data_IF_025500717024
#
_entry.id   IF_025500717024
#
_cell.length_a   1.000
_cell.length_b   1.000
_cell.length_c   1.000
_cell.angle_alpha   90.00
_cell.angle_beta   90.00
_cell.angle_gamma   90.00
#
_symmetry.space_group_name_H-M   'P 1'
#
loop_
_entity.id
_entity.type
_entity.pdbx_description
1 polymer ?
#
# COMPACT_ATOMS: atom_id res chain seq x y z
N UNK A 1 59.97 7.77 28.78
CA UNK A 1 58.90 8.55 28.32
C UNK A 1 57.59 9.53 29.38
N UNK A 2 57.96 10.16 29.55
CA UNK A 2 56.63 11.53 28.95
C UNK A 2 55.37 10.87 30.16
N UNK A 3 55.41 11.54 31.27
CA UNK A 3 54.40 12.87 32.11
C UNK A 3 52.87 12.39 31.37
N UNK A 4 52.32 12.80 32.76
CA UNK A 4 51.17 12.86 33.11
C UNK A 4 50.08 14.29 32.51
N UNK A 5 49.03 14.07 32.51
CA UNK A 5 47.90 14.79 32.92
C UNK A 5 47.72 16.26 32.96
N UNK A 6 46.27 16.38 32.77
CA UNK A 6 45.38 17.97 33.00
C UNK A 6 45.80 19.20 32.43
N UNK A 7 45.30 20.26 32.59
CA UNK A 7 43.05 20.64 32.41
C UNK A 7 43.66 22.14 32.07
N UNK A 8 42.43 22.51 31.23
CA UNK A 8 41.85 23.97 31.35
C UNK A 8 40.28 23.82 30.48
N UNK A 9 39.39 23.83 31.64
CA UNK A 9 38.90 24.74 31.78
C UNK A 9 37.82 25.81 30.85
N UNK A 10 36.41 25.63 31.00
CA UNK A 10 35.90 26.30 30.16
C UNK A 10 34.38 26.74 30.57
N UNK A 11 33.53 28.00 30.75
CA UNK A 11 32.69 27.87 31.43
C UNK A 11 31.19 28.12 30.78
N UNK A 12 30.07 27.88 31.96
CA UNK A 12 28.41 27.88 31.22
C UNK A 12 28.31 29.36 31.33
N UNK A 13 26.62 29.05 30.55
CA UNK A 13 25.60 30.22 30.63
C UNK A 13 24.89 29.65 30.21
N UNK A 14 23.81 29.79 31.45
CA UNK A 14 22.59 29.04 31.48
C UNK A 14 21.55 30.75 31.10
N UNK A 15 20.54 30.55 30.52
CA UNK A 15 19.15 31.55 30.53
C UNK A 15 17.86 31.15 30.58
N UNK A 16 17.19 31.24 31.56
CA UNK A 16 15.89 31.19 31.78
C UNK A 16 15.03 32.19 31.31
N UNK A 17 14.25 31.64 30.59
CA UNK A 17 12.88 32.96 30.18
C UNK A 17 11.57 32.01 30.32
N UNK A 18 11.28 32.61 31.61
CA UNK A 18 9.92 32.19 31.98
C UNK A 18 8.87 32.67 31.08
N UNK A 19 7.60 31.75 30.80
CA UNK A 19 6.01 31.84 29.88
C UNK A 19 5.31 32.00 31.12
N UNK A 20 4.90 33.68 31.18
CA UNK A 20 3.63 33.60 31.77
C UNK A 20 2.48 33.62 30.72
N UNK A 21 1.30 32.46 30.97
CA UNK A 21 0.41 32.11 29.89
C UNK A 21 -0.82 33.68 29.89
N UNK A 22 -1.59 34.02 29.20
CA UNK A 22 -2.57 34.28 29.20
C UNK A 22 -3.68 33.33 28.40
N UNK A 23 -4.68 33.17 29.13
CA UNK A 23 -6.40 32.14 29.00
C UNK A 23 -6.99 33.54 28.16
N UNK A 24 -7.36 33.27 27.13
CA UNK A 24 -8.69 33.67 26.61
C UNK A 24 -9.50 33.19 25.13
N UNK A 25 -10.92 33.47 25.58
CA UNK A 25 -11.77 32.72 25.78
C UNK A 25 -11.79 32.21 23.89
N UNK A 26 -12.97 31.46 24.09
CA UNK A 26 -13.70 30.48 22.58
C UNK A 26 -14.28 32.17 21.60
N UNK A 27 -13.84 31.79 20.39
CA UNK A 27 -15.09 32.40 19.49
C UNK A 27 -14.84 31.41 17.94
N UNK A 28 -15.71 31.48 17.47
CA UNK A 28 -16.19 30.61 15.98
C UNK A 28 -15.92 31.44 14.82
N UNK A 29 -15.22 31.39 14.00
CA UNK A 29 -15.55 32.01 12.15
C UNK A 29 -14.97 31.68 11.44
N UNK A 30 -15.28 31.61 9.89
CA UNK A 30 -14.19 31.50 9.15
C UNK A 30 -13.12 32.63 8.77
N UNK A 31 -12.27 32.11 7.57
CA UNK A 31 -11.14 32.82 7.27
C UNK A 31 -9.69 32.24 6.93
N UNK A 32 -9.32 31.63 5.67
CA UNK A 32 -8.48 31.40 5.32
C UNK A 32 -7.01 31.91 5.31
N UNK A 33 -6.05 31.20 5.44
CA UNK A 33 -4.83 32.13 4.43
C UNK A 33 -3.95 30.35 4.30
N UNK A 34 -3.24 31.46 2.62
CA UNK A 34 -2.65 31.08 2.00
C UNK A 34 -1.29 29.79 2.37
N UNK A 35 -0.72 28.93 1.36
CA UNK A 35 0.50 28.75 1.32
C UNK A 35 1.79 28.73 2.18
N UNK A 36 2.74 27.55 2.52
CA UNK A 36 4.14 27.87 2.70
C UNK A 36 4.41 26.15 1.93
N UNK A 37 5.68 26.59 1.07
CA UNK A 37 6.25 25.86 -0.05
C UNK A 37 6.80 24.09 0.56
N UNK A 38 6.32 23.52 -0.57
CA UNK A 38 7.13 21.91 -0.15
C UNK A 38 7.33 21.79 -1.49
N UNK A 39 8.66 21.33 -1.59
CA UNK A 39 9.18 21.12 -3.08
C UNK A 39 8.53 19.93 -3.72
N UNK A 40 8.13 19.22 -4.71
CA UNK A 40 7.71 18.14 -5.15
C UNK A 40 8.63 17.08 -5.58
N UNK A 41 8.90 16.30 -4.68
CA UNK A 41 9.68 14.66 -4.86
C UNK A 41 8.32 14.04 -6.19
N UNK A 42 8.79 13.47 -6.89
CA UNK A 42 7.92 12.93 -7.87
C UNK A 42 8.20 11.14 -7.46
N UNK A 43 6.37 10.65 -6.87
CA UNK A 43 6.78 9.00 -6.44
C UNK A 43 6.24 9.09 -5.56
N UNK A 44 5.81 9.41 -4.61
CA UNK A 44 4.63 8.51 -3.43
C UNK A 44 3.04 9.14 -3.51
N UNK A 45 2.29 8.70 -4.26
CA UNK A 45 1.03 8.57 -4.28
C UNK A 45 0.47 8.20 -2.96
N UNK A 46 0.17 9.24 -2.38
CA UNK A 46 -0.94 8.75 -1.11
C UNK A 46 -1.82 7.44 -1.32
N UNK A 47 -1.49 6.87 -1.05
CA UNK A 47 -2.76 5.68 -0.59
C UNK A 47 -4.10 6.15 0.22
N UNK A 48 -4.48 6.68 -0.29
CA UNK A 48 -6.15 7.02 0.42
C UNK A 48 -6.89 5.70 0.25
N UNK A 49 -6.88 4.56 1.28
CA UNK A 49 -7.57 3.92 1.12
C UNK A 49 -8.81 4.45 0.80
N UNK A 50 -9.81 3.75 0.61
CA UNK A 50 -11.39 4.13 0.12
C UNK A 50 -11.53 3.86 1.74
N UNK A 51 -12.33 5.08 2.44
CA UNK A 51 -12.46 4.79 3.73
C UNK A 51 -12.68 3.66 4.48
N UNK A 52 -11.92 2.95 4.73
CA UNK A 52 -12.46 1.39 5.47
C UNK A 52 -12.01 2.30 6.65
N UNK A 53 -13.16 2.05 7.73
CA UNK A 53 -13.52 2.15 9.39
C UNK A 53 -12.29 0.67 9.87
N UNK A 54 -11.14 1.11 10.41
CA UNK A 54 -9.91 0.37 11.11
C UNK A 54 -10.79 -0.51 11.70
N UNK A 55 -10.82 -1.55 11.75
CA UNK A 55 -11.12 -2.56 13.19
C UNK A 55 -10.26 -2.16 14.31
N UNK A 56 -10.83 -1.17 14.99
CA UNK A 56 -10.13 -1.54 16.85
C UNK A 56 -10.31 -2.51 17.32
N UNK A 57 -8.60 -2.90 17.56
CA UNK A 57 -8.28 -3.73 18.14
C UNK A 57 -8.91 -4.58 19.25
N UNK A 58 -9.92 -5.31 18.52
CA UNK A 58 -10.49 -6.16 19.55
C UNK A 58 -11.32 -7.30 19.05
N UNK A 59 -10.45 -8.00 17.49
CA UNK A 59 -11.10 -8.93 17.00
C UNK A 59 -10.39 -10.21 17.05
N UNK A 60 -9.85 -10.23 18.05
CA UNK A 60 -8.90 -12.04 18.25
C UNK A 60 -10.05 -13.05 18.20
N UNK A 61 -11.11 -13.11 17.77
CA UNK A 61 -11.96 -14.36 17.25
C UNK A 61 -12.60 -14.39 16.39
N UNK A 62 -12.03 -14.70 15.31
CA UNK A 62 -12.45 -15.63 13.87
C UNK A 62 -12.45 -14.89 12.92
N UNK A 63 -11.76 -13.65 12.43
CA UNK A 63 -11.62 -13.44 10.98
C UNK A 63 -10.94 -14.84 10.25
N UNK A 64 -11.73 -15.65 9.16
CA UNK A 64 -11.43 -16.32 8.94
C UNK A 64 -11.80 -15.58 7.54
N UNK A 65 -10.14 -15.46 6.80
CA UNK A 65 -10.42 -15.09 5.13
C UNK A 65 -10.65 -16.51 4.55
N UNK A 66 -11.81 -15.89 3.62
CA UNK A 66 -12.34 -16.68 2.55
C UNK A 66 -11.51 -17.53 1.64
N UNK A 67 -10.04 -16.57 1.39
CA UNK A 67 -9.14 -17.32 0.61
C UNK A 67 -7.01 -16.95 0.92
N UNK A 68 -7.09 -17.80 0.39
CA UNK A 68 -5.68 -17.98 1.19
C UNK A 68 -4.72 -18.18 -0.31
N UNK A 69 -3.75 -17.66 0.22
CA UNK A 69 -2.73 -17.45 -1.02
C UNK A 69 -1.12 -17.48 -0.43
N UNK A 70 0.01 -17.89 -1.51
CA UNK A 70 1.23 -18.32 -0.89
C UNK A 70 1.99 -17.31 -2.09
N UNK A 71 2.76 -16.32 -1.77
CA UNK A 71 4.01 -16.00 -2.48
C UNK A 71 5.29 -16.63 -3.06
N UNK A 72 4.71 -16.98 -4.12
CA UNK A 72 6.18 -17.70 -4.58
C UNK A 72 7.40 -17.13 -4.57
N UNK A 73 8.51 -18.01 -4.56
CA UNK A 73 10.15 -17.32 -4.85
C UNK A 73 10.19 -16.55 -6.02
N UNK A 74 9.51 -16.86 -7.27
CA UNK A 74 9.76 -15.56 -8.09
C UNK A 74 9.53 -14.45 -7.92
N UNK A 75 8.47 -14.29 -6.65
CA UNK A 75 7.85 -13.07 -6.55
C UNK A 75 8.93 -12.01 -5.46
N UNK A 76 10.54 -12.26 -5.68
CA UNK A 76 11.46 -11.81 -4.45
C UNK A 76 11.40 -10.45 -4.60
N UNK A 77 11.29 -9.67 -3.57
CA UNK A 77 11.24 -8.21 -4.03
C UNK A 77 10.58 -7.40 -3.96
N UNK A 78 9.07 -8.49 -4.49
CA UNK A 78 7.88 -7.71 -4.46
C UNK A 78 6.52 -8.44 -3.76
N UNK A 79 6.89 -8.94 -2.52
CA UNK A 79 6.05 -9.50 -1.46
C UNK A 79 5.26 -8.48 -0.72
N UNK A 80 5.91 -7.53 -0.30
CA UNK A 80 4.95 -6.48 0.01
C UNK A 80 3.68 -5.43 -1.00
N UNK A 81 4.30 -5.28 -1.75
CA UNK A 81 3.02 -5.15 -2.90
C UNK A 81 1.99 -5.96 -3.11
N UNK A 82 2.32 -7.33 -3.14
CA UNK A 82 1.48 -8.35 -3.11
C UNK A 82 0.72 -8.15 -1.99
N UNK A 83 1.01 -8.03 -0.72
CA UNK A 83 0.13 -7.93 0.49
C UNK A 83 -0.67 -6.51 0.40
N UNK A 84 0.04 -5.56 0.47
CA UNK A 84 -0.77 -4.65 0.28
C UNK A 84 -1.93 -4.86 -1.10
N UNK A 85 -1.56 -5.40 -2.24
CA UNK A 85 -2.65 -5.85 -3.19
C UNK A 85 -4.24 -6.46 -2.64
N UNK A 86 -3.21 -7.64 -2.03
CA UNK A 86 -4.19 -8.48 -1.04
C UNK A 86 -5.45 -7.86 0.44
N UNK A 87 -4.63 -6.89 0.57
CA UNK A 87 -5.45 -6.48 1.69
C UNK A 87 -6.14 -5.30 1.53
N UNK A 88 -5.81 -4.85 0.20
CA UNK A 88 -7.10 -3.61 -0.37
C UNK A 88 -8.25 -4.61 0.45
N UNK A 89 -8.28 -5.92 -0.12
CA UNK A 89 -10.08 -6.67 0.13
C UNK A 89 -9.84 -6.76 1.92
N UNK A 90 -9.80 -6.23 2.35
CA UNK A 90 -10.26 -6.23 3.61
C UNK A 90 -10.50 -7.75 4.52
N UNK A 91 -10.12 -8.62 5.20
CA UNK A 91 -10.85 -9.76 5.75
C UNK A 91 -10.62 -10.90 5.01
N UNK A 92 -10.62 -10.40 3.32
CA UNK A 92 -10.85 -11.79 2.58
C UNK A 92 -9.52 -12.86 2.10
N UNK A 93 -8.45 -12.29 1.95
CA UNK A 93 -7.27 -12.91 1.80
C UNK A 93 -6.30 -12.61 2.97
N UNK A 94 -5.92 -14.05 3.40
CA UNK A 94 -4.34 -14.33 4.32
C UNK A 94 -3.30 -15.10 3.88
N UNK A 95 -2.37 -14.64 3.69
CA UNK A 95 -0.91 -15.24 3.15
C UNK A 95 -1.16 -17.00 4.04
N UNK A 96 -0.49 -18.04 3.46
CA UNK A 96 -0.38 -18.76 4.23
C UNK A 96 0.58 -19.40 3.45
N UNK A 97 1.48 -20.32 4.05
CA UNK A 97 2.24 -21.09 3.60
C UNK A 97 2.47 -22.92 3.01
N UNK A 98 0.69 -23.30 3.30
CA UNK A 98 0.39 -24.68 2.92
C UNK A 98 0.38 -24.56 1.50
N UNK A 99 1.08 -25.80 0.76
CA UNK A 99 0.57 -25.71 -0.34
C UNK A 99 -0.60 -25.85 -1.18
N UNK A 100 -1.74 -26.14 -0.19
CA UNK A 100 -3.39 -25.30 -0.69
C UNK A 100 -3.51 -24.38 -1.19
N UNK A 101 -2.78 -23.51 -0.55
CA UNK A 101 -2.85 -21.71 -1.04
C UNK A 101 -2.75 -21.54 -2.52
N UNK A 102 -3.05 -20.27 -2.95
CA UNK A 102 -3.47 -20.11 -4.28
C UNK A 102 -1.61 -19.41 -4.13
N UNK A 103 -0.99 -20.51 -5.60
CA UNK A 103 0.45 -19.97 -5.35
C UNK A 103 0.19 -18.31 -5.83
N UNK A 104 1.05 -17.33 -6.06
CA UNK A 104 1.08 -16.54 -6.71
C UNK A 104 2.66 -16.31 -7.10
N UNK A 105 2.38 -16.16 -8.71
CA UNK A 105 3.89 -16.24 -9.32
C UNK A 105 4.48 -15.17 -9.90
N UNK A 106 5.47 -14.40 -10.08
CA UNK A 106 5.60 -13.66 -10.57
C UNK A 106 6.69 -13.55 -12.04
N UNK A 107 6.33 -12.55 -13.15
CA UNK A 107 7.57 -13.03 -14.29
C UNK A 107 7.60 -11.45 -14.63
N UNK A 108 8.75 -11.54 -15.48
CA UNK A 108 9.21 -9.90 -15.73
C UNK A 108 8.84 -9.47 -17.11
N UNK A 109 7.88 -10.78 -18.12
CA UNK A 109 7.81 -10.91 -19.32
C UNK A 109 6.15 -10.90 -19.10
N UNK A 110 5.75 -10.18 -20.82
CA UNK A 110 3.68 -10.58 -20.85
C UNK A 110 4.15 -11.98 -21.32
N UNK A 111 2.58 -12.51 -20.53
CA UNK A 111 2.26 -13.64 -20.96
C UNK A 111 0.84 -13.65 -21.38
N UNK A 112 0.36 -15.07 -21.85
CA UNK A 112 -0.79 -15.71 -22.11
C UNK A 112 -1.45 -15.63 -21.10
N UNK A 113 -2.91 -15.17 -20.79
CA UNK A 113 -3.74 -15.13 -19.67
C UNK A 113 -5.26 -16.00 -20.57
N UNK A 114 -5.77 -17.21 -20.98
CA UNK A 114 -6.80 -17.56 -21.17
C UNK A 114 -6.94 -17.14 -22.50
N UNK A 115 -7.71 -16.38 -23.11
CA UNK A 115 -7.51 -15.36 -24.47
C UNK A 115 -6.66 -14.74 -25.02
N UNK A 116 -6.16 -13.73 -24.09
CA UNK A 116 -5.51 -12.90 -23.70
C UNK A 116 -4.09 -13.70 -24.71
N UNK A 117 -3.49 -12.87 -25.57
CA UNK A 117 -2.03 -13.15 -25.38
C UNK A 117 -0.63 -12.58 -25.25
N UNK A 118 -1.37 -11.28 -24.08
CA UNK A 118 -0.33 -10.49 -23.49
C UNK A 118 -1.16 -9.94 -22.53
N UNK A 119 -0.80 -10.19 -21.67
CA UNK A 119 -1.36 -9.94 -20.26
C UNK A 119 -0.16 -9.52 -19.15
N UNK A 120 -0.82 -8.91 -18.45
CA UNK A 120 0.21 -8.02 -16.98
C UNK A 120 -0.42 -8.92 -15.95
N UNK A 121 -1.06 -9.77 -15.47
CA UNK A 121 -1.79 -10.64 -14.51
C UNK A 121 -2.70 -11.35 -15.11
N UNK A 122 -2.72 -12.54 -14.28
CA UNK A 122 -3.47 -13.91 -14.69
C UNK A 122 -4.03 -14.30 -13.54
N UNK A 123 -5.37 -14.26 -13.22
CA UNK A 123 -6.25 -15.00 -12.15
C UNK A 123 -6.74 -16.48 -12.21
N UNK A 124 -6.32 -17.33 -12.50
CA UNK A 124 -6.95 -18.63 -13.34
C UNK A 124 -7.49 -19.45 -12.29
N UNK A 125 -8.94 -19.86 -12.38
CA UNK A 125 -9.78 -20.50 -12.24
C UNK A 125 -10.44 -19.63 -10.43
N UNK A 126 -10.52 -18.52 -10.44
CA UNK A 126 -10.99 -17.44 -9.24
C UNK A 126 -9.75 -18.63 -8.09
N UNK A 127 -8.66 -18.59 -8.26
CA UNK A 127 -7.60 -18.87 -6.97
C UNK A 127 -7.14 -20.20 -8.10
N UNK A 128 -7.16 -20.36 -8.56
CA UNK A 128 -6.34 -22.04 -8.78
C UNK A 128 -4.71 -21.52 -9.16
N UNK A 129 -4.17 -20.19 -9.82
CA UNK A 129 -3.11 -19.82 -9.76
C UNK A 129 -3.25 -18.35 -9.75
N UNK A 130 -2.38 -17.24 -9.51
CA UNK A 130 -2.06 -15.95 -9.55
C UNK A 130 -1.00 -15.80 -10.16
N UNK A 131 -0.79 -15.00 -11.54
CA UNK A 131 0.72 -14.59 -11.83
C UNK A 131 0.86 -12.92 -12.46
N UNK A 132 1.77 -12.90 -12.28
CA UNK A 132 1.99 -10.86 -12.06
C UNK A 132 3.08 -10.85 -12.63
N UNK A 133 2.75 -9.79 -14.03
CA UNK A 133 3.75 -9.13 -13.81
C UNK A 133 4.65 -8.48 -13.85
N UNK A 134 5.75 -7.97 -13.56
CA UNK A 134 6.59 -6.64 -13.50
C UNK A 134 6.14 -5.54 -14.45
N UNK A 135 6.08 -5.57 -15.81
CA UNK A 135 5.67 -4.75 -16.36
C UNK A 135 4.24 -4.09 -16.79
N UNK A 136 3.92 -3.67 -15.24
CA UNK A 136 2.60 -2.83 -14.71
C UNK A 136 3.14 -1.36 -14.66
N UNK A 137 2.57 -0.49 -14.67
CA UNK A 137 2.51 1.31 -13.73
C UNK A 137 2.38 1.14 -12.74
N UNK A 138 1.70 -0.29 -11.79
CA UNK A 138 1.33 0.09 -10.05
C UNK A 138 1.10 -1.53 -10.39
N UNK A 139 2.46 -2.21 -9.07
CA UNK A 139 2.60 -3.77 -9.29
C UNK A 139 1.64 -4.00 -7.92
N UNK A 140 1.23 -3.06 -6.86
CA UNK A 140 0.64 -3.34 -5.76
C UNK A 140 -1.36 -3.20 -6.16
N UNK A 141 -1.46 -2.63 -7.31
CA UNK A 141 -2.41 -2.08 -8.29
C UNK A 141 -3.01 -3.32 -8.92
N UNK A 142 -2.29 -4.11 -9.75
CA UNK A 142 -2.19 -5.20 -10.02
C UNK A 142 -2.29 -6.19 -9.33
N UNK A 143 -1.74 -6.45 -8.09
CA UNK A 143 -1.98 -7.43 -7.37
C UNK A 143 -3.34 -7.67 -6.43
N UNK A 144 -3.97 -6.57 -6.69
CA UNK A 144 -5.55 -6.17 -5.96
C UNK A 144 -6.39 -6.20 -7.26
N UNK A 145 -6.36 -6.39 -8.35
CA UNK A 145 -6.43 -6.16 -9.70
C UNK A 145 -7.01 -8.24 -9.52
N UNK A 146 -5.23 -8.62 -9.65
CA UNK A 146 -5.74 -10.18 -9.71
C UNK A 146 -6.14 -11.11 -8.55
N UNK A 147 -6.30 -10.56 -7.39
CA UNK A 147 -6.76 -11.20 -6.09
C UNK A 147 -8.24 -10.77 -6.48
N UNK A 148 -8.88 -9.89 -6.76
CA UNK A 148 -10.30 -8.98 -7.05
C UNK A 148 -10.61 -10.55 -7.88
N UNK A 149 -10.26 -11.07 -8.71
CA UNK A 149 -10.79 -12.12 -9.62
C UNK A 149 -11.52 -13.43 -8.56
N UNK A 150 -10.93 -13.57 -7.71
CA UNK A 150 -11.69 -14.67 -6.58
C UNK A 150 -12.84 -14.01 -6.45
N UNK A 151 -13.80 -12.86 -6.56
CA UNK A 151 -14.90 -12.91 -6.17
C UNK A 151 -15.78 -11.67 -7.57
N UNK A 152 -14.97 -11.17 -8.84
CA UNK A 152 -15.35 -10.43 -9.31
C UNK A 152 -14.72 -10.45 -10.82
N UNK A 153 -15.65 -9.85 -11.60
CA UNK A 153 -15.12 -9.93 -12.81
C UNK A 153 -15.01 -8.35 -13.02
N UNK A 154 -14.30 -8.16 -14.68
CA UNK A 154 -13.80 -7.22 -15.14
C UNK A 154 -15.09 -5.79 -14.81
N UNK A 155 -15.04 -4.65 -14.65
CA UNK A 155 -15.89 -3.57 -14.26
C UNK A 155 -15.39 -2.91 -15.53
N UNK A 156 -16.65 -2.02 -16.06
CA UNK A 156 -16.77 -0.94 -17.15
C UNK A 156 -15.61 0.11 -17.07
N UNK A 157 -15.23 0.02 -16.15
CA UNK A 157 -14.10 1.18 -15.97
C UNK A 157 -12.77 1.64 -17.20
N UNK A 158 -12.57 2.38 -17.92
CA UNK A 158 -11.50 2.13 -18.78
C UNK A 158 -9.95 2.49 -18.32
N UNK A 159 -9.95 2.64 -16.97
CA UNK A 159 -8.78 2.69 -16.42
C UNK A 159 -8.47 2.05 -15.11
N UNK A 160 -7.58 1.32 -14.61
CA UNK A 160 -7.16 0.95 -13.30
C UNK A 160 -6.99 1.67 -12.23
N UNK A 161 -7.38 2.12 -11.19
CA UNK A 161 -6.80 3.00 -9.96
C UNK A 161 -7.21 2.69 -9.04
N UNK A 162 -7.03 3.01 -7.63
CA UNK A 162 -7.33 2.75 -6.27
C UNK A 162 -8.50 3.84 -5.63
N UNK A 163 -9.59 4.16 -6.78
CA UNK A 163 -10.50 4.85 -6.00
C UNK A 163 -11.63 4.59 -6.19
N UNK A 164 -11.99 2.92 -6.82
CA UNK A 164 -13.25 2.69 -6.11
C UNK A 164 -12.82 1.14 -6.47
N UNK A 165 -13.54 -0.43 -6.41
CA UNK A 165 -13.67 -1.95 -6.24
C UNK A 165 -13.70 -1.64 -7.82
N UNK A 166 -14.65 -0.98 -8.35
CA UNK A 166 -14.83 -0.93 -10.06
C UNK A 166 -13.41 -0.49 -10.76
N UNK A 167 -12.73 0.44 -10.27
CA UNK A 167 -11.87 1.11 -10.79
C UNK A 167 -10.96 -0.12 -10.36
N UNK A 168 -10.58 -0.51 -9.62
CA UNK A 168 -9.07 -1.76 -9.17
C UNK A 168 -9.54 -2.66 -10.60
N UNK A 169 -11.01 -3.33 -10.49
CA UNK A 169 -11.10 -4.11 -11.67
C UNK A 169 -11.56 -3.87 -12.90
N UNK A 170 -10.81 -2.73 -12.87
CA UNK A 170 -10.75 -2.06 -14.63
C UNK A 170 -9.66 -3.17 -16.00
N UNK A 171 -10.74 -3.69 -16.84
CA UNK A 171 -9.84 -4.83 -17.79
C UNK A 171 -8.27 -3.86 -18.48
N UNK A 172 -8.17 -2.37 -18.19
CA UNK A 172 -6.97 -1.76 -19.05
C UNK A 172 -6.06 -1.75 -17.73
N UNK A 173 -4.69 -2.02 -18.69
CA UNK A 173 -3.65 -2.05 -17.63
C UNK A 173 -2.69 -0.86 -18.02
N UNK A 174 -3.61 0.74 -17.81
CA UNK A 174 -3.15 2.07 -17.42
C UNK A 174 -3.57 2.66 -16.37
N UNK A 175 -3.15 3.78 -16.26
CA UNK A 175 -3.19 4.13 -14.88
C UNK A 175 -4.74 5.74 -15.49
N UNK A 176 -5.28 5.76 -14.68
CA UNK A 176 -6.16 6.90 -14.85
C UNK A 176 -5.64 8.67 -14.41
N UNK A 177 -5.50 9.14 -16.06
CA UNK A 177 -5.22 10.66 -16.17
C UNK A 177 -6.14 10.93 -14.92
N UNK A 178 -5.60 12.00 -14.07
CA UNK A 178 -6.33 13.06 -13.22
C UNK A 178 -6.48 14.08 -14.23
#
# INVERSE_FOLDING_TARGET
MRTQILTIAGTALASALAFSSPAIALTAAEGAPQASSVSPNPGTQVKTAGASTAPTLLDGFFSTATYTYRIGNSCKGYEDEIRDGAAYWTGKFDESTDSSATPVNCRTDLFACGKLKKANGCNENHGGRITLSTRTFDFALLAAHEFGHNMYKHSNHKCRSWASDAAVMAPIDNECSN
#
